data_IF_637844702301
#
_entry.id   IF_637844702301
#
_cell.length_a   1.000
_cell.length_b   1.000
_cell.length_c   1.000
_cell.angle_alpha   90.00
_cell.angle_beta   90.00
_cell.angle_gamma   90.00
#
_symmetry.space_group_name_H-M   'P 1'
#
loop_
_entity.id
_entity.type
_entity.pdbx_description
1 polymer ?
#
# COMPACT_ATOMS: atom_id res chain seq x y z
N UNK A 1 5.54 -18.78 5.00
CA UNK A 1 5.86 -17.78 5.34
C UNK A 1 5.64 -16.52 6.13
N UNK A 2 5.18 -16.83 7.14
CA UNK A 2 4.42 -15.46 7.51
C UNK A 2 4.65 -13.50 7.06
N UNK A 3 4.17 -12.58 6.77
CA UNK A 3 4.97 -11.34 6.29
C UNK A 3 4.27 -10.41 7.09
N UNK A 4 5.44 -9.71 7.81
CA UNK A 4 5.10 -8.39 8.60
C UNK A 4 4.70 -7.22 8.50
N UNK A 5 3.61 -6.84 7.26
CA UNK A 5 4.11 -5.66 6.06
C UNK A 5 2.72 -5.18 6.19
N UNK A 6 1.56 -5.42 6.94
CA UNK A 6 0.62 -4.99 6.56
C UNK A 6 -0.10 -3.61 7.46
N UNK A 7 1.28 -2.71 7.93
CA UNK A 7 0.37 -1.31 8.56
C UNK A 7 0.16 -0.35 7.76
N UNK A 8 -0.46 -0.37 6.58
CA UNK A 8 -0.52 0.54 5.82
C UNK A 8 -2.14 1.33 6.12
N UNK A 9 -2.52 0.54 6.90
CA UNK A 9 -4.23 1.11 7.29
C UNK A 9 -4.10 1.72 9.01
N UNK A 10 -2.65 1.95 9.45
CA UNK A 10 -2.76 2.52 10.69
C UNK A 10 -2.64 4.10 10.66
N UNK A 11 -2.50 4.51 9.66
CA UNK A 11 -1.94 6.09 9.60
C UNK A 11 -3.50 6.68 8.16
N UNK A 12 -4.19 8.08 8.73
CA UNK A 12 -5.21 8.30 7.73
C UNK A 12 -4.72 9.38 6.44
N UNK A 13 -3.41 9.02 6.84
CA UNK A 13 -2.30 10.06 6.01
C UNK A 13 -1.63 9.69 4.89
N UNK A 14 -1.65 8.43 4.40
CA UNK A 14 -0.69 7.50 3.79
C UNK A 14 -0.71 7.75 2.49
N UNK A 15 0.54 7.68 1.76
CA UNK A 15 0.21 7.86 0.12
C UNK A 15 0.00 6.41 -0.16
N UNK A 16 -1.28 6.83 -0.90
CA UNK A 16 -2.24 5.65 -1.84
C UNK A 16 -1.21 4.79 -2.71
N UNK A 17 -0.77 3.74 -2.37
CA UNK A 17 0.00 2.99 -2.72
C UNK A 17 -0.72 1.56 -3.78
N UNK A 18 0.27 0.84 -4.72
CA UNK A 18 -0.20 -0.20 -5.63
C UNK A 18 -0.24 -1.47 -4.49
N UNK A 19 -0.77 -1.67 -3.45
CA UNK A 19 -0.56 -2.93 -2.20
C UNK A 19 -1.91 -3.13 -1.79
N UNK A 20 -2.04 -4.44 -1.95
CA UNK A 20 -3.34 -5.28 -1.30
C UNK A 20 -3.01 -6.10 -0.97
N UNK A 21 -3.93 -6.67 0.51
CA UNK A 21 -3.95 -7.91 0.68
C UNK A 21 -4.65 -8.80 0.24
N UNK A 22 -4.16 -9.70 -0.33
CA UNK A 22 -5.19 -10.86 -1.17
C UNK A 22 -4.33 -12.66 -0.53
N UNK A 23 -5.42 -13.58 -0.09
CA UNK A 23 -5.15 -14.63 0.57
C UNK A 23 -4.07 -14.56 1.74
N UNK A 24 -4.26 -13.08 3.03
CA UNK A 24 -3.36 -13.37 3.91
C UNK A 24 -1.72 -12.82 3.35
N UNK A 25 -1.82 -12.28 2.40
CA UNK A 25 -0.28 -12.40 2.17
C UNK A 25 -0.12 -10.71 1.37
N UNK A 26 0.75 -9.60 1.58
CA UNK A 26 0.52 -8.28 0.58
C UNK A 26 1.32 -9.01 -0.53
N UNK A 27 0.67 -7.96 -1.61
CA UNK A 27 0.83 -8.33 -3.21
C UNK A 27 0.86 -6.73 -3.62
N UNK A 28 2.01 -6.54 -4.63
CA UNK A 28 1.30 -5.22 -5.37
C UNK A 28 0.47 -5.67 -6.23
N UNK A 29 -0.34 -4.36 -6.73
CA UNK A 29 -1.68 -4.72 -7.64
C UNK A 29 -0.71 -3.91 -9.00
N UNK A 30 -0.72 -4.56 -10.24
CA UNK A 30 -0.15 -3.78 -11.41
C UNK A 30 -1.13 -3.26 -12.15
N UNK A 31 -1.78 -2.97 -11.50
CA UNK A 31 -3.10 -1.85 -12.22
C UNK A 31 -3.03 -0.66 -11.48
N UNK A 32 -2.82 -0.99 -10.08
CA UNK A 32 -2.60 0.37 -9.17
C UNK A 32 -1.16 1.57 -9.54
N UNK A 33 -1.13 2.72 -9.08
CA UNK A 33 0.06 3.36 -9.25
C UNK A 33 0.10 4.09 -7.70
N UNK A 34 1.45 4.60 -7.56
CA UNK A 34 1.25 5.37 -6.15
C UNK A 34 0.47 7.15 -6.51
N UNK A 35 -0.17 7.57 -5.78
CA UNK A 35 -0.67 8.85 -5.73
C UNK A 35 -0.08 9.60 -4.81
N UNK A 36 1.14 10.29 -6.07
CA UNK A 36 2.15 11.18 -5.49
C UNK A 36 1.87 12.82 -5.69
N UNK A 37 0.90 12.99 -5.81
CA UNK A 37 0.17 13.98 -6.35
C UNK A 37 0.07 15.33 -4.97
N UNK A 38 0.17 14.37 -3.45
CA UNK A 38 0.27 15.32 -2.33
C UNK A 38 1.73 15.63 -2.03
N UNK A 39 2.76 15.11 -2.88
CA UNK A 39 3.92 15.40 -2.59
C UNK A 39 4.24 16.96 -3.48
N UNK A 40 4.57 17.90 -2.43
CA UNK A 40 4.86 19.34 -3.11
C UNK A 40 6.60 18.80 -3.26
N UNK A 41 7.11 18.88 -4.27
CA UNK A 41 8.75 18.31 -4.77
C UNK A 41 9.20 19.50 -4.94
#
# INVERSE_FOLDING_TARGET
MPQGLGTGGLFTNNIEAPLEIKNGTLKCNDISIWDTKSLKL
#
